data_IF_429895199222
#
_entry.id   IF_429895199222
#
_cell.length_a   1.000
_cell.length_b   1.000
_cell.length_c   1.000
_cell.angle_alpha   90.00
_cell.angle_beta   90.00
_cell.angle_gamma   90.00
#
_symmetry.space_group_name_H-M   'P 1'
#
loop_
_entity.id
_entity.type
_entity.pdbx_description
1 polymer ?
#
# COMPACT_ATOMS: atom_id res chain seq x y z
N UNK A 1 -11.97 19.09 -9.16
CA UNK A 1 -12.91 19.15 -8.45
C UNK A 1 -13.29 17.83 -7.69
N UNK A 2 -14.29 16.90 -8.53
CA UNK A 2 -15.20 15.93 -8.54
C UNK A 2 -15.26 14.98 -7.32
N UNK A 3 -13.64 14.93 -6.70
CA UNK A 3 -13.32 13.93 -5.91
C UNK A 3 -13.57 14.15 -4.74
N UNK A 4 -13.04 15.57 -4.94
CA UNK A 4 -13.76 16.57 -3.08
C UNK A 4 -14.75 17.10 -2.86
N UNK A 5 -15.60 17.01 -4.27
CA UNK A 5 -16.87 17.81 -4.15
C UNK A 5 -17.55 16.37 -3.43
N UNK A 6 -17.02 15.09 -4.11
CA UNK A 6 -17.43 13.59 -3.38
C UNK A 6 -17.38 13.53 -2.37
N UNK A 7 -16.22 13.74 -1.31
CA UNK A 7 -15.68 13.28 -0.06
C UNK A 7 -15.90 14.25 0.49
N UNK A 8 -16.18 15.70 0.42
CA UNK A 8 -16.33 16.74 1.47
C UNK A 8 -17.81 17.29 1.03
N UNK A 9 -18.66 17.17 -0.09
CA UNK A 9 -19.74 17.69 -0.37
C UNK A 9 -19.82 19.32 0.16
N UNK A 10 -20.84 19.96 1.00
CA UNK A 10 -20.89 21.43 1.71
C UNK A 10 -20.26 21.10 3.13
N UNK A 11 -19.43 20.44 3.37
CA UNK A 11 -18.62 20.87 4.42
C UNK A 11 -17.30 21.82 4.14
N UNK A 12 -17.30 21.69 3.27
CA UNK A 12 -15.77 22.50 2.66
C UNK A 12 -16.15 23.37 2.02
N UNK A 13 -16.18 24.55 1.88
CA UNK A 13 -15.84 26.20 0.63
C UNK A 13 -14.91 25.51 -0.16
N UNK A 14 -15.37 25.69 -1.46
CA UNK A 14 -14.67 25.94 -3.12
C UNK A 14 -12.77 26.43 -2.57
N UNK A 15 -12.78 27.63 -1.66
CA UNK A 15 -11.55 27.57 -1.60
C UNK A 15 -10.62 26.44 -0.70
N UNK A 16 -11.34 26.17 0.56
CA UNK A 16 -10.58 25.16 1.07
C UNK A 16 -10.28 24.15 0.28
N UNK A 17 -10.92 23.38 -0.42
CA UNK A 17 -11.01 22.60 -1.40
C UNK A 17 -9.84 22.82 -2.73
N UNK A 18 -10.02 24.22 -3.28
CA UNK A 18 -8.36 24.34 -3.71
C UNK A 18 -7.27 24.18 -2.97
N UNK A 19 -7.41 24.71 -1.31
CA UNK A 19 -6.05 24.41 -0.79
C UNK A 19 -5.82 22.98 -0.80
N UNK A 20 -6.77 22.05 -0.47
CA UNK A 20 -6.52 20.95 -0.75
C UNK A 20 -5.98 19.83 -1.53
N UNK A 21 -6.76 20.45 -3.02
CA UNK A 21 -5.99 20.24 -4.19
C UNK A 21 -4.38 20.63 -4.42
N UNK A 22 -4.35 21.38 -4.15
CA UNK A 22 -3.00 22.68 -3.99
C UNK A 22 -1.90 21.30 -3.38
N UNK A 23 -2.21 21.13 -2.44
CA UNK A 23 -1.53 20.39 -0.72
C UNK A 23 -1.58 18.82 -1.13
N UNK A 24 -2.47 18.30 -1.87
CA UNK A 24 -2.64 17.32 -2.75
C UNK A 24 -1.40 17.07 -3.82
N UNK A 25 -1.24 18.09 -5.11
CA UNK A 25 -0.26 17.70 -5.84
C UNK A 25 1.63 18.18 -5.53
N UNK A 26 1.28 19.11 -4.42
CA UNK A 26 2.59 18.98 -3.58
C UNK A 26 2.89 17.78 -3.56
N UNK A 27 2.09 16.93 -2.45
CA UNK A 27 2.39 15.64 -1.74
C UNK A 27 2.95 14.85 -2.56
N UNK A 28 1.83 14.60 -3.92
CA UNK A 28 2.45 14.05 -5.13
C UNK A 28 4.09 13.63 -5.44
N UNK A 29 3.75 14.98 -5.80
CA UNK A 29 5.26 15.51 -6.31
C UNK A 29 6.80 15.09 -5.15
N UNK A 30 6.10 15.08 -3.88
CA UNK A 30 7.15 15.39 -2.55
C UNK A 30 7.23 13.72 -2.74
N UNK A 31 6.56 13.08 -2.71
CA UNK A 31 6.54 11.07 -2.51
C UNK A 31 7.38 10.89 -3.86
N UNK A 32 6.97 11.60 -4.89
CA UNK A 32 7.90 10.93 -6.05
C UNK A 32 9.54 11.54 -6.00
N UNK A 33 9.77 12.53 -6.10
CA UNK A 33 11.19 13.05 -5.30
C UNK A 33 11.73 12.22 -4.22
N UNK A 34 10.93 11.62 -3.39
CA UNK A 34 11.73 10.96 -2.08
C UNK A 34 11.93 9.61 -2.43
N UNK A 35 10.86 8.86 -3.41
CA UNK A 35 11.14 8.14 -3.95
C UNK A 35 12.29 8.06 -4.89
N UNK A 36 13.26 9.34 -5.92
CA UNK A 36 14.11 9.68 -6.40
C UNK A 36 15.53 9.34 -5.41
N UNK A 37 15.00 9.74 -4.79
CA UNK A 37 16.41 10.37 -3.55
C UNK A 37 16.26 9.19 -2.68
N UNK A 38 15.46 8.47 -2.63
CA UNK A 38 15.81 6.76 -1.72
C UNK A 38 16.80 6.67 -2.70
N UNK A 39 16.17 6.13 -3.96
CA UNK A 39 17.27 5.21 -4.90
C UNK A 39 18.64 5.63 -4.71
N UNK A 40 19.19 6.21 -4.74
CA UNK A 40 20.79 6.65 -4.38
C UNK A 40 21.50 5.77 -3.51
N UNK A 41 20.41 5.76 -2.31
CA UNK A 41 21.08 5.17 -1.01
C UNK A 41 20.07 5.02 0.10
N UNK A 42 18.93 3.94 -0.01
CA UNK A 42 17.99 3.22 0.35
C UNK A 42 17.71 3.18 1.68
N UNK A 43 19.06 2.49 1.95
CA UNK A 43 19.05 2.20 3.41
C UNK A 43 18.76 3.23 4.64
N UNK A 44 20.43 4.03 4.08
CA UNK A 44 20.59 5.18 4.72
C UNK A 44 19.30 6.64 4.82
N UNK A 45 19.14 6.40 3.76
CA UNK A 45 18.04 8.01 3.32
C UNK A 45 16.63 7.57 4.09
N UNK A 46 16.23 5.65 3.80
CA UNK A 46 14.80 6.12 5.12
C UNK A 46 15.18 6.32 6.08
N UNK A 47 16.31 5.62 6.79
CA UNK A 47 16.30 6.54 8.24
C UNK A 47 16.11 8.10 8.24
N UNK A 48 16.56 8.44 6.96
CA UNK A 48 16.68 10.25 7.56
C UNK A 48 14.91 10.54 6.94
N UNK A 49 14.01 9.64 6.51
CA UNK A 49 12.59 10.03 6.22
C UNK A 49 11.86 9.97 7.45
N UNK A 50 12.31 9.21 8.15
CA UNK A 50 12.13 8.50 9.45
C UNK A 50 11.83 10.09 10.40
N UNK A 51 10.81 10.48 10.91
CA UNK A 51 10.90 11.50 11.96
C UNK A 51 10.38 10.94 13.44
N UNK A 52 10.07 10.06 13.33
CA UNK A 52 9.40 9.21 14.68
C UNK A 52 9.79 8.07 14.57
N UNK A 53 9.46 6.91 15.64
CA UNK A 53 8.94 5.54 15.75
C UNK A 53 7.61 5.10 15.53
N UNK A 54 7.57 4.23 14.51
CA UNK A 54 6.40 3.61 13.85
C UNK A 54 5.12 3.64 14.99
N UNK A 55 4.11 3.56 14.81
CA UNK A 55 2.55 3.43 15.97
C UNK A 55 2.69 2.14 14.97
N UNK A 56 2.06 1.20 16.07
CA UNK A 56 1.41 -0.03 15.96
C UNK A 56 2.74 -1.42 15.58
N UNK A 57 3.58 -1.30 15.80
CA UNK A 57 5.01 -2.37 15.63
C UNK A 57 3.88 -3.96 16.73
N UNK A 58 3.65 -3.16 18.25
CA UNK A 58 3.27 -4.66 19.11
C UNK A 58 1.94 -4.83 18.52
N UNK A 59 1.46 -4.14 17.52
CA UNK A 59 0.14 -4.97 17.54
C UNK A 59 0.70 -6.00 15.88
N UNK A 60 1.57 -5.48 14.95
CA UNK A 60 2.20 -6.09 13.97
C UNK A 60 2.90 -7.79 14.68
N UNK A 61 3.29 -7.32 15.58
CA UNK A 61 4.06 -8.88 16.69
C UNK A 61 2.64 -9.62 17.17
N UNK A 62 1.82 -8.90 17.58
CA UNK A 62 1.13 -9.88 18.45
C UNK A 62 -0.14 -10.71 17.13
N UNK A 63 0.07 -10.19 16.00
CA UNK A 63 -0.40 -10.65 14.71
C UNK A 63 0.28 -11.42 13.99
N UNK A 64 1.39 -11.75 13.69
CA UNK A 64 2.51 -12.72 13.65
C UNK A 64 2.74 -14.05 14.56
N UNK A 65 2.57 -13.22 15.77
CA UNK A 65 2.73 -14.32 16.74
C UNK A 65 1.67 -15.55 16.83
N UNK A 66 0.26 -15.41 15.70
CA UNK A 66 -0.59 -16.56 15.90
C UNK A 66 -0.15 -16.73 14.43
N UNK A 67 0.89 -17.06 13.32
CA UNK A 67 1.49 -18.15 12.92
C UNK A 67 1.06 -18.09 11.52
N UNK A 68 -0.14 -16.88 11.35
CA UNK A 68 -1.26 -16.56 10.04
C UNK A 68 -0.75 -15.77 8.95
N UNK A 69 0.39 -15.18 9.02
CA UNK A 69 0.81 -13.68 8.37
C UNK A 69 -0.31 -12.94 8.87
N UNK A 70 0.04 -11.63 8.06
CA UNK A 70 -0.83 -10.53 8.45
C UNK A 70 -0.85 -9.94 7.05
N UNK A 71 -2.49 -9.56 6.87
CA UNK A 71 -2.75 -8.81 5.70
C UNK A 71 -2.30 -7.25 6.29
N UNK A 72 -1.46 -6.42 5.40
CA UNK A 72 -1.85 -4.60 5.22
C UNK A 72 -1.99 -3.85 4.21
N UNK A 73 -3.40 -3.61 5.05
CA UNK A 73 -4.49 -3.06 4.32
C UNK A 73 -4.42 -1.39 4.26
N UNK A 74 -3.83 -1.09 2.56
CA UNK A 74 -3.54 0.25 2.71
C UNK A 74 -4.30 0.83 1.61
N UNK A 75 -3.93 1.99 1.41
CA UNK A 75 -4.65 2.84 -0.21
C UNK A 75 -3.27 4.09 -0.27
N UNK A 76 -3.50 4.17 -2.08
CA UNK A 76 -3.02 5.04 -2.47
C UNK A 76 -2.57 6.73 -1.57
N UNK A 77 -2.48 6.70 -0.76
CA UNK A 77 -2.32 7.60 0.44
C UNK A 77 -0.70 7.95 0.57
N UNK A 78 -0.23 9.13 1.20
CA UNK A 78 1.16 9.13 1.88
C UNK A 78 2.06 8.62 0.62
N UNK A 79 3.28 8.20 0.88
CA UNK A 79 4.24 7.65 0.64
C UNK A 79 4.31 5.87 0.72
N UNK A 80 3.75 5.40 0.15
CA UNK A 80 3.48 4.14 0.38
C UNK A 80 4.39 3.12 -0.17
N UNK A 81 5.04 3.42 -1.47
CA UNK A 81 6.60 2.89 -1.37
C UNK A 81 8.16 2.90 -0.14
N UNK A 82 7.88 4.11 0.03
CA UNK A 82 8.85 4.45 1.10
C UNK A 82 8.53 3.65 2.29
N UNK A 83 6.87 3.65 2.49
CA UNK A 83 6.60 2.29 4.12
C UNK A 83 6.98 1.15 3.61
N UNK A 84 6.91 0.96 2.59
CA UNK A 84 7.64 -0.61 1.87
C UNK A 84 8.76 -0.91 2.47
N UNK A 85 9.80 0.08 1.99
CA UNK A 85 10.97 0.42 2.27
C UNK A 85 10.92 0.36 3.27
N UNK A 86 11.21 0.79 4.22
CA UNK A 86 10.91 1.22 5.66
C UNK A 86 10.31 -0.39 6.21
N UNK A 87 9.53 -0.80 6.06
CA UNK A 87 9.06 -2.26 6.48
C UNK A 87 10.14 -3.22 6.39
N UNK A 88 10.64 -3.37 5.09
CA UNK A 88 11.81 -4.12 5.03
C UNK A 88 13.06 -3.80 5.82
N UNK A 89 13.56 -2.68 6.49
CA UNK A 89 14.02 -2.31 6.39
C UNK A 89 14.27 -2.68 7.97
N UNK A 90 12.77 -2.88 8.91
CA UNK A 90 12.47 -2.79 10.10
C UNK A 90 13.17 -4.76 10.73
N UNK A 91 12.96 -5.23 9.81
CA UNK A 91 13.50 -6.77 9.55
C UNK A 91 12.47 -7.37 10.74
N UNK A 92 11.48 -7.09 10.70
CA UNK A 92 9.82 -7.41 11.50
C UNK A 92 9.66 -8.92 10.86
N UNK A 93 9.25 -9.05 9.51
CA UNK A 93 8.73 -10.04 8.40
C UNK A 93 9.29 -9.86 7.28
N UNK A 94 9.18 -10.51 6.14
CA UNK A 94 9.27 -9.92 4.78
C UNK A 94 7.70 -9.93 4.72
N UNK A 95 7.88 -8.45 3.44
CA UNK A 95 6.84 -8.24 2.92
C UNK A 95 6.42 -8.42 1.59
N UNK A 96 5.27 -9.03 1.40
CA UNK A 96 4.90 -8.95 -0.42
C UNK A 96 4.07 -8.13 -0.59
N UNK A 97 4.68 -6.85 -1.72
CA UNK A 97 3.59 -6.39 -2.07
C UNK A 97 2.83 -6.81 -3.66
N UNK A 98 1.50 -6.40 -3.67
CA UNK A 98 0.75 -7.04 -4.16
C UNK A 98 0.79 -5.75 -5.53
N UNK A 99 1.35 -6.31 -7.02
CA UNK A 99 1.29 -5.38 -7.89
C UNK A 99 0.81 -5.74 -9.81
N UNK A 100 0.54 -4.45 -9.69
CA UNK A 100 0.38 -5.08 -11.75
C UNK A 100 1.84 -4.56 -12.52
N UNK A 101 1.99 -5.44 -13.10
CA UNK A 101 3.76 -5.44 -14.11
C UNK A 101 3.11 -4.04 -14.60
N UNK A 102 4.01 -2.88 -14.39
CA UNK A 102 4.12 -1.69 -15.67
C UNK A 102 4.23 -2.19 -17.03
N UNK A 103 3.57 -1.62 -18.12
CA UNK A 103 4.22 -1.47 -19.19
C UNK A 103 5.12 -1.38 -20.23
N UNK A 104 6.04 -0.31 -19.20
CA UNK A 104 7.46 0.00 -19.45
C UNK A 104 8.70 -0.69 -19.00
N UNK A 105 9.20 -1.69 -19.91
CA UNK A 105 10.02 -2.63 -19.02
C UNK A 105 10.99 -1.92 -18.21
N UNK A 106 11.45 -1.22 -18.91
CA UNK A 106 12.32 -0.28 -18.00
C UNK A 106 12.06 0.55 -16.55
N UNK A 107 10.67 1.02 -16.62
CA UNK A 107 9.98 1.42 -15.05
C UNK A 107 9.88 0.16 -14.35
N UNK A 108 9.16 -0.75 -15.19
CA UNK A 108 9.25 -1.97 -13.97
C UNK A 108 10.41 -2.47 -13.75
N UNK A 109 11.37 -3.02 -14.40
CA UNK A 109 12.32 -3.15 -13.81
C UNK A 109 13.18 -2.01 -12.52
N UNK A 110 13.18 -1.61 -12.62
CA UNK A 110 13.77 0.10 -11.79
C UNK A 110 12.72 0.11 -10.62
N UNK A 111 11.44 -0.21 -10.77
CA UNK A 111 10.31 -0.12 -9.52
C UNK A 111 10.31 -1.31 -8.82
N UNK A 112 10.52 -2.35 -9.60
CA UNK A 112 11.19 -3.92 -8.96
C UNK A 112 12.15 -3.75 -8.08
N UNK A 113 13.31 -3.12 -8.38
CA UNK A 113 14.91 -3.05 -7.63
C UNK A 113 14.51 -2.38 -6.79
N UNK A 114 13.57 -0.99 -7.06
CA UNK A 114 13.63 -0.27 -5.56
C UNK A 114 12.47 -1.14 -4.29
N UNK A 115 11.44 -1.94 -5.02
CA UNK A 115 10.85 -2.33 -4.23
C UNK A 115 10.92 -3.59 -3.34
N UNK A 116 12.20 -4.13 -4.17
CA UNK A 116 12.70 -5.01 -3.43
C UNK A 116 14.14 -5.22 -2.99
N UNK A 117 15.06 -3.77 -3.11
CA UNK A 117 15.83 -3.98 -2.28
C UNK A 117 16.33 -3.98 -0.67
N UNK A 118 15.34 -3.97 0.41
CA UNK A 118 14.61 -3.98 1.43
C UNK A 118 14.74 -5.85 2.18
N UNK A 119 14.46 -6.43 0.73
CA UNK A 119 14.72 -7.60 1.30
C UNK A 119 12.76 -8.17 1.43
N UNK A 120 12.24 -7.12 0.81
CA UNK A 120 10.73 -7.38 0.71
C UNK A 120 10.50 -8.47 -1.18
N UNK A 121 9.91 -8.60 -1.26
CA UNK A 121 9.37 -9.46 -2.43
C UNK A 121 8.08 -8.72 -3.01
N UNK A 122 7.76 -9.09 -4.13
CA UNK A 122 6.59 -8.79 -5.50
C UNK A 122 5.75 -9.97 -5.35
N UNK A 123 4.18 -9.56 -5.64
CA UNK A 123 3.05 -10.79 -6.16
C UNK A 123 2.54 -10.11 -7.05
N UNK A 124 2.53 -10.39 -8.13
CA UNK A 124 2.09 -9.98 -9.31
C UNK A 124 0.62 -10.46 -9.83
N UNK A 125 -0.32 -9.46 -9.68
CA UNK A 125 -1.50 -9.86 -9.90
C UNK A 125 -2.15 -10.56 -11.26
N UNK A 126 -1.41 -11.05 -11.60
CA UNK A 126 -1.20 -12.25 -13.31
C UNK A 126 -0.82 -13.47 -12.34
N UNK A 127 -0.24 -13.50 -11.37
CA UNK A 127 0.05 -14.77 -11.23
C UNK A 127 -1.00 -15.40 -10.16
N UNK A 128 -0.60 -16.91 -10.16
CA UNK A 128 -1.55 -17.49 -8.96
C UNK A 128 -1.82 -17.24 -8.00
N UNK A 129 -2.94 -16.69 -7.60
CA UNK A 129 -2.97 -16.37 -6.01
C UNK A 129 -2.98 -17.12 -4.79
N UNK A 130 -2.46 -18.71 -5.07
CA UNK A 130 -1.65 -19.43 -3.92
C UNK A 130 -0.38 -18.95 -3.99
N UNK A 131 0.26 -18.16 -4.45
CA UNK A 131 1.56 -17.50 -4.08
C UNK A 131 1.45 -16.50 -2.51
N UNK A 132 0.36 -15.85 -2.94
CA UNK A 132 -0.83 -14.87 -1.50
C UNK A 132 -0.28 -15.94 -0.66
N UNK A 133 -1.25 -16.93 -0.40
CA UNK A 133 -1.60 -18.26 0.46
C UNK A 133 -0.40 -18.96 0.80
N UNK A 134 0.53 -18.86 -0.03
CA UNK A 134 2.17 -19.46 0.41
C UNK A 134 2.89 -18.26 1.47
N UNK A 135 2.67 -17.03 0.96
CA UNK A 135 3.33 -15.89 1.92
C UNK A 135 2.75 -15.96 3.10
N UNK A 136 1.49 -16.08 3.39
CA UNK A 136 0.79 -15.84 4.44
C UNK A 136 1.00 -17.11 5.32
N UNK A 137 1.14 -18.37 4.70
CA UNK A 137 1.03 -19.91 5.18
C UNK A 137 2.81 -19.52 6.12
N UNK A 138 3.39 -19.05 5.26
CA UNK A 138 5.14 -18.92 6.27
C UNK A 138 4.97 -17.84 7.15
N UNK A 139 4.06 -16.98 7.51
CA UNK A 139 3.95 -15.67 8.64
C UNK A 139 4.21 -14.72 7.96
N UNK A 140 4.28 -14.69 6.76
CA UNK A 140 5.35 -13.05 5.87
C UNK A 140 3.59 -12.27 6.03
N UNK A 141 4.11 -10.89 6.01
CA UNK A 141 3.27 -9.97 5.60
C UNK A 141 3.03 -9.62 3.88
N UNK A 142 1.68 -9.64 3.57
CA UNK A 142 1.18 -9.23 1.93
C UNK A 142 0.44 -7.39 2.30
N UNK A 143 0.96 -6.84 1.64
CA UNK A 143 0.32 -5.05 1.22
C UNK A 143 -0.61 -5.34 0.23
N UNK A 144 -1.21 -4.76 0.34
CA UNK A 144 -2.61 -4.41 -0.39
C UNK A 144 -3.43 -3.04 -0.73
N UNK A 145 -3.32 -2.54 -1.93
CA UNK A 145 -3.97 -1.30 -2.37
C UNK A 145 -4.94 -1.59 -2.45
N UNK A 146 -6.40 -0.91 -1.55
CA UNK A 146 -7.50 -1.62 -2.24
C UNK A 146 -8.85 -0.65 -2.85
N UNK A 147 -8.25 0.74 -2.19
CA UNK A 147 -9.22 2.13 -3.06
C UNK A 147 -9.33 2.30 -4.69
N UNK A 148 -8.84 1.18 -5.18
CA UNK A 148 -9.10 1.44 -7.02
C UNK A 148 -10.16 0.47 -7.62
N UNK A 149 -10.83 0.77 -8.34
CA UNK A 149 -11.62 0.06 -8.68
C UNK A 149 -11.55 -1.34 -9.66
N UNK A 150 -12.46 -2.10 -8.94
CA UNK A 150 -12.11 -3.20 -9.87
C UNK A 150 -13.38 -3.99 -10.84
N UNK A 151 -13.29 -3.71 -11.92
CA UNK A 151 -14.32 -4.21 -12.69
C UNK A 151 -14.51 -5.75 -12.84
N UNK A 152 -14.30 -6.44 -12.19
CA UNK A 152 -14.09 -8.13 -11.78
C UNK A 152 -14.72 -8.61 -10.65
N UNK A 153 -16.05 -8.83 -10.56
CA UNK A 153 -16.28 -9.72 -8.84
C UNK A 153 -15.75 -8.83 -8.05
N UNK A 154 -16.15 -7.49 -8.17
CA UNK A 154 -16.33 -6.26 -7.33
C UNK A 154 -17.45 -6.47 -6.27
N UNK A 155 -18.02 -6.22 -5.38
CA UNK A 155 -18.95 -5.61 -4.22
C UNK A 155 -19.10 -4.38 -4.45
N UNK A 156 -20.63 -3.48 -4.45
CA UNK A 156 -20.52 -2.27 -4.35
C UNK A 156 -20.57 -2.41 -2.75
N UNK A 157 -20.08 -1.07 -2.10
CA UNK A 157 -19.82 -0.42 -1.07
C UNK A 157 -20.10 0.88 -0.89
N UNK A 158 -20.83 1.24 0.17
CA UNK A 158 -20.51 3.01 0.42
C UNK A 158 -19.26 3.15 0.50
N UNK A 159 -18.96 4.42 -0.66
CA UNK A 159 -17.25 4.97 0.10
C UNK A 159 -17.70 6.50 -0.22
N UNK A 160 -18.22 7.47 0.73
CA UNK A 160 -18.37 8.81 0.55
C UNK A 160 -19.84 9.32 0.41
N UNK A 161 -20.89 8.48 0.45
CA UNK A 161 -22.41 8.16 0.58
C UNK A 161 -22.08 8.05 -0.98
N UNK A 162 -21.76 7.23 -1.74
CA UNK A 162 -21.55 6.93 -2.99
C UNK A 162 -21.21 5.21 -2.83
N UNK A 163 -22.06 4.43 -4.08
CA UNK A 163 -21.71 3.30 -4.11
C UNK A 163 -20.62 3.11 -5.28
N UNK A 164 -19.16 2.08 -4.27
CA UNK A 164 -18.09 2.18 -4.89
C UNK A 164 -18.08 0.89 -5.50
N UNK A 165 -17.69 0.12 -6.49
CA UNK A 165 -17.10 -1.05 -6.99
C UNK A 165 -15.78 -1.52 -6.27
N UNK A 166 -15.89 -2.47 -4.88
CA UNK A 166 -14.88 -2.68 -4.11
C UNK A 166 -14.29 -3.88 -4.22
N UNK A 167 -12.78 -4.54 -4.73
CA UNK A 167 -12.49 -5.74 -4.44
C UNK A 167 -12.67 -6.87 -2.72
N UNK A 168 -13.39 -7.64 -2.99
CA UNK A 168 -13.85 -8.82 -1.81
C UNK A 168 -12.54 -9.93 -1.55
N UNK A 169 -11.67 -9.69 -2.63
CA UNK A 169 -10.87 -10.91 -2.45
C UNK A 169 -9.81 -10.93 -1.28
N UNK A 170 -9.26 -9.65 -0.73
CA UNK A 170 -8.56 -9.40 0.59
C UNK A 170 -9.40 -9.69 1.90
N UNK A 171 -10.62 -9.31 1.90
CA UNK A 171 -11.87 -9.79 3.17
C UNK A 171 -11.90 -10.97 2.93
N UNK A 172 -12.21 -12.12 2.07
CA UNK A 172 -12.34 -13.44 1.65
C UNK A 172 -11.28 -14.27 1.87
N UNK A 173 -10.18 -14.25 1.90
CA UNK A 173 -8.64 -14.59 1.99
C UNK A 173 -8.86 -14.76 3.48
N UNK A 174 -8.64 -13.73 4.08
CA UNK A 174 -8.34 -13.20 5.55
C UNK A 174 -9.71 -13.91 6.24
N UNK A 175 -10.76 -14.10 5.71
CA UNK A 175 -11.95 -14.66 6.62
C UNK A 175 -11.36 -16.50 6.54
N UNK A 176 -11.28 -16.76 5.07
CA UNK A 176 -11.03 -18.22 4.77
C UNK A 176 -9.36 -18.59 6.11
N UNK A 177 -8.61 -17.85 5.77
CA UNK A 177 -7.19 -18.53 6.63
C UNK A 177 -7.33 -18.05 7.70
N UNK A 178 -8.07 -16.97 8.16
CA UNK A 178 -7.91 -16.29 10.11
C UNK A 178 -6.93 -15.17 10.11
N UNK A 179 -6.35 -14.71 8.74
CA UNK A 179 -4.96 -14.02 8.67
C UNK A 179 -5.36 -13.02 8.92
N UNK A 180 -5.14 -12.34 10.22
CA UNK A 180 -5.19 -10.21 10.26
C UNK A 180 -4.83 -9.59 9.33
#
# INVERSE_FOLDING_TARGET
MTNLDIAFGESKTRDEKIQILKQSYRQLATSALQCLWLNADPEKRMVQLMEKEPEGLEVLKRCLDKGKGVFFLTAHYGNWEALGLFHGYLNVSPLYSIVRRLDNPFLEEAARTFRTVSGNGLLYREESPLKIVKALKNNHCVAVMMDQNTAVGAVFVDFFGKAAATPRSVALLSYRLGTP
#
